data_IF_843341823150
#
_entry.id   IF_843341823150
#
_cell.length_a   1.000
_cell.length_b   1.000
_cell.length_c   1.000
_cell.angle_alpha   90.00
_cell.angle_beta   90.00
_cell.angle_gamma   90.00
#
_symmetry.space_group_name_H-M   'P 1'
#
loop_
_entity.id
_entity.type
_entity.pdbx_description
1 polymer ?
#
# COMPACT_ATOMS: atom_id res chain seq x y z
N UNK A 1 19.48 -5.84 -19.66
CA UNK A 1 19.81 -7.21 -19.60
C UNK A 1 18.34 -8.01 -20.41
N UNK A 2 18.73 -9.46 -20.27
CA UNK A 2 17.47 -10.37 -20.68
C UNK A 2 16.27 -10.28 -19.72
N UNK A 3 16.34 -10.54 -18.67
CA UNK A 3 15.41 -10.87 -17.86
C UNK A 3 14.63 -9.33 -17.85
N UNK A 4 14.83 -8.42 -18.22
CA UNK A 4 13.89 -7.10 -17.68
C UNK A 4 12.88 -6.99 -18.01
N UNK A 5 12.66 -8.08 -19.13
CA UNK A 5 11.11 -7.81 -19.55
C UNK A 5 10.30 -9.18 -19.09
N UNK A 6 10.86 -9.73 -18.27
CA UNK A 6 10.44 -10.53 -17.32
C UNK A 6 9.91 -10.52 -15.94
N UNK A 7 10.30 -9.26 -15.88
CA UNK A 7 9.74 -8.50 -14.49
C UNK A 7 9.23 -6.75 -14.64
N UNK A 8 8.19 -7.06 -13.24
CA UNK A 8 7.11 -6.11 -13.44
C UNK A 8 7.78 -4.70 -12.08
N UNK A 9 9.05 -3.59 -13.10
CA UNK A 9 9.13 -2.90 -12.31
C UNK A 9 8.73 -1.50 -11.72
N UNK A 10 8.14 -1.57 -10.00
CA UNK A 10 7.46 -0.53 -10.26
C UNK A 10 8.35 0.65 -9.53
N UNK A 11 7.72 2.01 -9.92
CA UNK A 11 8.62 3.10 -8.51
C UNK A 11 7.36 4.15 -8.75
N UNK A 12 7.70 5.44 -7.63
CA UNK A 12 6.88 5.94 -7.62
C UNK A 12 7.18 7.96 -7.71
N UNK A 13 6.74 8.99 -7.84
CA UNK A 13 7.01 10.32 -7.23
C UNK A 13 5.78 10.30 -6.35
N UNK A 14 6.25 10.77 -4.87
CA UNK A 14 5.98 11.67 -3.94
C UNK A 14 4.87 12.64 -3.68
N UNK A 15 3.36 12.94 -3.43
CA UNK A 15 3.16 14.10 -3.59
C UNK A 15 3.71 15.26 -2.54
N UNK A 16 3.05 16.81 -2.23
CA UNK A 16 3.34 17.46 -1.57
C UNK A 16 3.91 17.29 -0.15
N UNK A 17 4.58 17.79 0.76
CA UNK A 17 4.90 17.68 2.04
C UNK A 17 6.02 17.78 2.47
N UNK A 18 6.90 16.53 2.70
CA UNK A 18 8.27 16.05 3.15
C UNK A 18 9.15 16.71 2.85
N UNK A 19 9.51 17.97 3.34
CA UNK A 19 10.96 18.69 2.85
C UNK A 19 12.02 17.63 2.62
N UNK A 20 12.23 16.76 2.61
CA UNK A 20 13.31 16.09 2.54
C UNK A 20 13.17 15.18 1.30
N UNK A 21 11.81 15.17 0.87
CA UNK A 21 11.62 14.34 -0.51
C UNK A 21 11.36 15.68 -1.85
N UNK A 22 12.08 15.76 -2.21
CA UNK A 22 11.93 16.26 -3.28
C UNK A 22 11.80 17.68 -3.28
N UNK A 23 12.36 18.45 -1.97
CA UNK A 23 12.02 19.74 -1.89
C UNK A 23 10.73 19.82 -0.87
N UNK A 24 9.81 18.75 -0.96
CA UNK A 24 8.38 18.66 -0.88
C UNK A 24 7.83 19.40 -1.67
N UNK A 25 7.96 19.28 -2.55
CA UNK A 25 7.41 19.14 -4.66
C UNK A 25 6.51 18.79 -4.50
N UNK A 26 5.33 18.94 -4.91
CA UNK A 26 3.78 18.08 -4.84
C UNK A 26 4.10 17.02 -6.42
N UNK A 27 3.21 16.76 -6.93
CA UNK A 27 3.02 16.05 -8.04
C UNK A 27 2.31 17.32 -8.89
N UNK A 28 2.98 17.88 -10.32
CA UNK A 28 2.67 17.88 -11.10
C UNK A 28 3.50 17.65 -12.63
N UNK A 29 2.74 18.23 -13.48
CA UNK A 29 3.25 17.97 -14.93
C UNK A 29 4.34 17.90 -15.08
N UNK A 30 5.25 18.60 -14.60
CA UNK A 30 6.99 18.87 -15.02
C UNK A 30 7.52 18.06 -13.67
N UNK A 31 6.99 17.95 -12.71
CA UNK A 31 7.62 17.08 -11.84
C UNK A 31 7.75 15.73 -12.07
N UNK A 32 6.59 15.39 -12.58
CA UNK A 32 6.32 13.50 -13.14
C UNK A 32 7.21 13.57 -13.62
N UNK A 33 7.82 14.17 -15.27
CA UNK A 33 8.44 13.80 -16.28
C UNK A 33 10.21 14.12 -15.60
N UNK A 34 10.27 14.90 -14.67
CA UNK A 34 11.95 15.23 -14.23
C UNK A 34 11.95 13.73 -13.44
N UNK A 35 10.80 13.22 -12.41
CA UNK A 35 10.76 12.12 -11.36
C UNK A 35 11.24 11.01 -12.24
N UNK A 36 10.56 10.90 -13.69
CA UNK A 36 10.48 9.85 -14.40
C UNK A 36 11.72 9.91 -15.32
N UNK A 37 12.26 10.42 -15.57
CA UNK A 37 13.54 10.39 -16.26
C UNK A 37 14.97 9.83 -15.18
N UNK A 38 14.45 10.81 -14.16
CA UNK A 38 15.64 10.27 -13.12
C UNK A 38 15.24 8.76 -12.56
N UNK A 39 14.30 8.21 -12.25
CA UNK A 39 13.94 7.02 -11.85
C UNK A 39 14.40 6.11 -13.22
N UNK A 40 14.37 6.17 -14.91
CA UNK A 40 14.63 5.35 -15.78
C UNK A 40 16.65 5.17 -15.52
N UNK A 41 17.01 6.62 -15.54
CA UNK A 41 18.10 6.52 -15.78
C UNK A 41 18.65 5.76 -14.48
N UNK A 42 18.26 5.84 -13.16
CA UNK A 42 18.77 5.03 -11.71
C UNK A 42 18.33 3.61 -12.04
N UNK A 43 17.55 3.26 -12.66
CA UNK A 43 16.75 1.78 -13.11
C UNK A 43 17.54 1.37 -14.11
N UNK A 44 18.20 1.95 -14.66
CA UNK A 44 19.23 1.54 -15.91
C UNK A 44 18.06 0.84 -16.86
N UNK A 45 16.92 1.65 -17.31
CA UNK A 45 15.66 1.19 -18.30
C UNK A 45 15.13 1.69 -18.79
N UNK A 46 14.89 1.57 -20.27
CA UNK A 46 14.22 2.26 -21.05
C UNK A 46 12.48 2.48 -20.68
N UNK A 47 11.78 1.89 -19.83
CA UNK A 47 10.36 1.96 -19.23
C UNK A 47 10.53 1.58 -18.13
N UNK A 48 9.40 2.30 -17.49
CA UNK A 48 8.61 1.49 -15.86
C UNK A 48 7.74 0.94 -16.05
N UNK A 49 7.22 -0.47 -15.43
CA UNK A 49 5.97 -0.99 -15.92
C UNK A 49 5.11 -0.57 -15.09
N UNK A 50 5.14 -0.16 -13.91
CA UNK A 50 4.05 0.50 -13.15
C UNK A 50 4.68 1.49 -12.39
N UNK A 51 4.00 3.13 -12.93
CA UNK A 51 4.35 4.20 -12.21
C UNK A 51 3.47 4.21 -11.43
N UNK A 52 3.72 4.91 -10.26
CA UNK A 52 2.34 5.45 -8.99
C UNK A 52 2.61 6.74 -7.89
N UNK A 53 1.69 6.92 -8.26
CA UNK A 53 1.57 8.27 -7.60
C UNK A 53 1.62 7.78 -5.94
N UNK A 54 2.16 8.26 -5.31
CA UNK A 54 2.90 7.56 -3.64
C UNK A 54 2.11 8.36 -2.40
N UNK A 55 1.26 9.67 -2.50
CA UNK A 55 0.46 10.24 -1.92
C UNK A 55 0.23 11.28 -2.88
N UNK A 56 -1.50 11.95 -2.41
CA UNK A 56 -1.88 12.64 -3.00
C UNK A 56 -1.16 14.35 -2.50
N UNK A 57 -1.58 15.15 -3.75
CA UNK A 57 -0.71 16.63 -3.01
C UNK A 57 -1.42 17.22 -2.47
N UNK A 58 -3.06 16.67 -2.00
CA UNK A 58 -3.70 17.87 -0.75
C UNK A 58 -4.04 16.75 0.21
N UNK A 59 -3.17 15.56 0.55
CA UNK A 59 -3.05 14.56 1.77
C UNK A 59 -4.06 13.26 1.81
N UNK A 60 -3.95 13.09 2.92
CA UNK A 60 -5.05 11.73 3.31
C UNK A 60 -5.01 11.10 4.68
N UNK A 61 -6.01 10.40 5.08
CA UNK A 61 -6.42 10.19 6.40
C UNK A 61 -4.87 9.07 6.17
N UNK A 62 -4.53 8.82 5.37
CA UNK A 62 -3.14 7.56 5.26
C UNK A 62 -2.14 8.49 6.17
N UNK A 63 -1.44 6.93 6.44
CA UNK A 63 0.44 7.64 7.63
C UNK A 63 -1.15 7.47 9.10
N UNK A 64 -1.93 7.13 9.51
CA UNK A 64 -2.49 6.97 11.12
C UNK A 64 -2.85 8.93 11.21
N UNK A 65 -3.21 9.26 9.73
CA UNK A 65 -3.89 10.83 10.23
C UNK A 65 -5.20 10.40 10.43
N UNK A 66 -5.95 9.06 10.29
CA UNK A 66 -7.37 9.05 10.66
C UNK A 66 -8.48 9.84 11.50
N UNK A 67 -7.75 10.71 13.02
CA UNK A 67 -8.46 11.23 13.77
C UNK A 67 -8.11 12.60 13.43
N UNK A 68 -7.12 12.87 12.50
CA UNK A 68 -6.63 14.05 12.01
C UNK A 68 -6.72 14.56 10.80
N UNK A 69 -7.44 13.98 9.96
CA UNK A 69 -7.68 14.17 8.69
C UNK A 69 -8.89 15.26 8.51
N UNK A 70 -8.89 16.32 8.60
CA UNK A 70 -9.50 17.47 7.54
C UNK A 70 -9.31 17.99 6.49
N UNK A 71 -10.48 17.26 5.52
CA UNK A 71 -10.63 17.53 4.07
C UNK A 71 -11.20 19.46 3.75
N UNK A 72 -11.59 20.32 4.62
CA UNK A 72 -12.65 21.62 4.68
C UNK A 72 -11.72 22.76 4.31
N UNK A 73 -10.43 22.75 3.94
CA UNK A 73 -9.49 23.24 3.87
C UNK A 73 -8.96 23.02 1.84
N UNK A 74 -9.79 22.14 1.62
CA UNK A 74 -9.27 21.51 0.07
C UNK A 74 -10.68 21.86 -1.09
N UNK A 75 -9.79 22.57 -1.64
CA UNK A 75 -10.87 23.28 -3.09
C UNK A 75 -11.13 21.68 -3.73
N UNK A 76 -12.52 21.90 -3.92
CA UNK A 76 -12.42 20.88 -5.32
C UNK A 76 -11.98 21.46 -6.43
N UNK A 77 -12.05 22.59 -7.32
CA UNK A 77 -11.78 23.01 -8.69
C UNK A 77 -10.46 22.46 -8.40
N UNK A 78 -9.50 23.16 -8.00
CA UNK A 78 -8.28 23.14 -7.95
C UNK A 78 -7.63 21.57 -7.62
N UNK A 79 -8.36 20.62 -6.66
CA UNK A 79 -7.83 19.29 -7.21
C UNK A 79 -8.27 18.45 -8.31
N UNK A 80 -9.48 18.82 -8.88
CA UNK A 80 -9.60 18.80 -10.39
C UNK A 80 -9.24 18.64 -11.17
N UNK A 81 -8.77 19.88 -10.94
CA UNK A 81 -7.61 20.40 -12.68
C UNK A 81 -6.07 20.02 -11.88
N UNK A 82 -5.67 19.65 -10.92
CA UNK A 82 -4.67 18.93 -10.67
C UNK A 82 -4.53 17.37 -11.20
N UNK A 83 -5.47 16.76 -11.04
CA UNK A 83 -5.94 15.69 -11.32
C UNK A 83 -6.13 14.95 -12.61
N UNK A 84 -6.68 16.12 -13.61
CA UNK A 84 -6.92 16.67 -14.83
C UNK A 84 -5.05 16.33 -15.72
N UNK A 85 -4.42 17.87 -15.18
CA UNK A 85 -3.40 17.98 -15.76
C UNK A 85 -2.55 16.59 -15.66
N UNK A 86 -2.42 15.81 -14.15
CA UNK A 86 -1.43 15.19 -13.98
C UNK A 86 -1.52 13.89 -14.72
N UNK A 87 -3.48 13.63 -15.04
CA UNK A 87 -3.48 12.10 -15.64
C UNK A 87 -3.27 12.46 -17.20
N UNK A 88 -3.24 13.60 -18.15
CA UNK A 88 -3.25 14.23 -19.29
C UNK A 88 -1.32 13.68 -19.40
N UNK A 89 -0.70 13.95 -18.82
CA UNK A 89 0.83 13.68 -18.84
C UNK A 89 1.37 12.15 -18.59
N UNK A 90 0.45 11.46 -17.85
CA UNK A 90 1.22 9.81 -17.35
C UNK A 90 0.03 9.28 -18.75
N UNK A 91 -0.69 9.79 -19.28
CA UNK A 91 -1.07 9.35 -20.64
C UNK A 91 -0.08 9.51 -21.71
N UNK A 92 0.70 10.81 -21.51
CA UNK A 92 1.37 11.18 -22.78
C UNK A 92 2.60 10.57 -22.65
N UNK A 93 3.12 10.20 -21.25
CA UNK A 93 4.49 9.60 -21.00
C UNK A 93 4.30 7.91 -21.47
N UNK A 94 2.74 7.27 -21.18
CA UNK A 94 2.46 5.73 -21.70
C UNK A 94 2.28 6.04 -23.08
N UNK A 95 1.92 6.99 -23.72
CA UNK A 95 2.22 6.84 -25.75
C UNK A 95 3.82 7.35 -25.63
N UNK A 96 4.59 7.81 -24.37
CA UNK A 96 6.01 7.67 -25.36
C UNK A 96 6.79 6.24 -25.13
N UNK A 97 6.03 5.89 -24.19
CA UNK A 97 6.55 4.24 -23.93
C UNK A 97 7.46 3.88 -23.14
N UNK A 98 7.27 5.38 -22.07
CA UNK A 98 8.09 5.50 -20.71
C UNK A 98 7.33 4.61 -19.92
N UNK A 99 6.23 4.62 -19.71
CA UNK A 99 5.14 4.17 -18.57
C UNK A 99 4.36 3.06 -19.04
N UNK A 100 4.48 2.04 -18.71
CA UNK A 100 3.27 1.35 -19.18
C UNK A 100 1.70 1.07 -18.51
N UNK A 101 2.07 1.18 -16.89
CA UNK A 101 0.70 1.24 -16.24
C UNK A 101 1.07 1.64 -15.50
N UNK A 102 0.19 2.98 -14.66
CA UNK A 102 -0.25 3.74 -13.52
C UNK A 102 -1.28 3.10 -12.48
N UNK A 103 -0.60 3.22 -11.58
CA UNK A 103 -1.14 3.43 -10.02
C UNK A 103 -1.34 4.36 -8.91
N UNK A 104 -2.10 4.32 -8.16
CA UNK A 104 -2.42 5.31 -7.02
C UNK A 104 -1.48 4.47 -6.23
N UNK A 105 -1.58 5.54 -4.90
CA UNK A 105 -1.05 5.29 -3.48
C UNK A 105 -1.21 6.04 -2.30
N UNK A 106 -1.87 5.44 -1.10
CA UNK A 106 -2.28 6.16 0.23
C UNK A 106 -3.43 7.18 -0.63
N UNK A 107 -4.25 7.02 -1.51
CA UNK A 107 -5.19 7.86 -1.89
C UNK A 107 -6.71 7.29 -1.59
N UNK A 108 -7.13 8.50 -1.74
CA UNK A 108 -8.61 8.45 -0.79
C UNK A 108 -9.92 7.42 -1.83
N UNK A 109 -11.05 7.02 -1.00
CA UNK A 109 -11.86 6.56 -2.27
C UNK A 109 -12.62 7.61 -3.48
N UNK A 110 -12.33 8.66 -2.88
CA UNK A 110 -12.82 10.25 -3.83
C UNK A 110 -11.72 9.90 -4.80
N UNK A 111 -10.51 10.30 -4.31
CA UNK A 111 -9.65 10.55 -4.89
C UNK A 111 -9.44 9.27 -6.27
N UNK A 112 -9.48 7.98 -5.43
CA UNK A 112 -9.47 7.18 -6.84
C UNK A 112 -10.87 7.17 -7.80
N UNK A 113 -12.04 7.63 -7.28
CA UNK A 113 -12.89 7.64 -8.73
C UNK A 113 -12.56 9.29 -9.36
N UNK A 114 -11.98 10.03 -8.78
CA UNK A 114 -11.53 11.27 -9.80
C UNK A 114 -10.62 10.75 -10.76
N UNK A 115 -9.42 10.02 -10.52
CA UNK A 115 -8.39 9.78 -11.38
C UNK A 115 -9.16 8.53 -12.50
N UNK A 116 -10.31 7.79 -11.71
CA UNK A 116 -10.35 6.37 -12.81
C UNK A 116 -10.88 6.98 -13.81
N UNK A 117 -12.22 8.15 -13.22
CA UNK A 117 -13.09 9.04 -14.17
C UNK A 117 -12.27 9.90 -15.34
N UNK A 118 -11.22 10.39 -14.76
CA UNK A 118 -10.34 11.43 -15.54
C UNK A 118 -9.74 10.50 -16.76
N UNK A 119 -9.11 9.22 -16.36
CA UNK A 119 -8.41 8.02 -17.10
C UNK A 119 -9.23 8.27 -18.17
N UNK A 120 -10.43 7.50 -17.78
CA UNK A 120 -11.91 6.82 -18.91
C UNK A 120 -11.91 7.82 -20.16
N UNK A 121 -11.20 9.28 -20.12
CA UNK A 121 -11.34 10.34 -21.05
C UNK A 121 -10.48 9.92 -22.03
N UNK A 122 -9.06 8.95 -21.87
CA UNK A 122 -8.49 8.66 -23.09
C UNK A 122 -8.69 6.60 -22.91
N UNK A 123 -8.12 6.90 -24.61
CA UNK A 123 -8.24 5.64 -25.02
C UNK A 123 -7.46 4.66 -24.41
N UNK A 124 -7.59 3.47 -24.37
CA UNK A 124 -6.42 2.32 -23.35
C UNK A 124 -5.74 3.07 -22.58
N UNK A 125 -6.54 3.82 -21.39
CA UNK A 125 -5.97 4.26 -19.97
C UNK A 125 -6.87 4.00 -18.98
N UNK A 126 -6.13 3.89 -17.69
CA UNK A 126 -6.93 3.06 -16.60
C UNK A 126 -6.17 3.23 -15.97
N UNK A 127 -6.15 3.40 -14.18
CA UNK A 127 -5.66 3.26 -12.79
C UNK A 127 -5.53 1.71 -13.07
N UNK A 128 -4.60 1.37 -12.70
CA UNK A 128 -4.28 -0.22 -12.79
C UNK A 128 -4.32 -0.85 -11.36
N UNK A 129 -3.86 -0.06 -10.27
CA UNK A 129 -3.73 -0.39 -9.03
C UNK A 129 -3.43 0.77 -7.96
N UNK A 130 -3.72 0.43 -6.92
CA UNK A 130 -4.32 1.63 -5.55
C UNK A 130 -3.30 0.29 -4.50
N UNK A 131 -2.26 1.28 -3.71
CA UNK A 131 -0.83 1.13 -3.08
C UNK A 131 -1.26 1.66 -2.18
N UNK A 132 -2.20 0.88 -0.88
CA UNK A 132 -2.30 1.06 0.46
C UNK A 132 -1.68 0.13 1.59
N UNK A 133 -1.55 1.05 3.00
CA UNK A 133 -1.74 -0.33 3.92
C UNK A 133 -3.07 -1.07 4.39
N UNK A 134 -2.78 -2.19 3.78
CA UNK A 134 -3.62 -3.12 4.51
C UNK A 134 -2.81 -4.63 5.01
N UNK A 135 -3.74 -5.22 6.50
CA UNK A 135 -2.95 -5.85 7.10
C UNK A 135 -4.20 -6.59 8.20
N UNK A 136 -4.00 -7.31 9.35
CA UNK A 136 -5.00 -7.76 10.34
C UNK A 136 -5.57 -6.72 11.15
N UNK A 137 -4.36 -5.66 11.28
CA UNK A 137 -4.45 -4.40 11.92
C UNK A 137 -5.07 -3.48 11.55
N UNK A 138 -4.71 -3.14 10.01
CA UNK A 138 -5.04 -2.27 9.22
C UNK A 138 -6.33 -2.23 8.33
N UNK A 139 -7.49 -2.36 8.49
CA UNK A 139 -8.07 -2.82 7.59
C UNK A 139 -9.63 -1.69 7.32
N UNK A 140 -9.25 -0.58 7.41
CA UNK A 140 -9.75 0.82 6.72
C UNK A 140 -9.97 0.70 4.90
N UNK A 141 -9.32 -0.10 4.36
CA UNK A 141 -9.44 -0.62 2.85
C UNK A 141 -10.90 -1.15 3.10
N UNK A 142 -11.36 -2.00 3.63
CA UNK A 142 -12.78 -3.12 3.38
C UNK A 142 -14.08 -2.00 3.50
N UNK A 143 -13.83 -1.10 3.87
CA UNK A 143 -14.58 -0.28 3.66
C UNK A 143 -15.38 0.38 2.40
N UNK A 144 -15.16 2.00 2.05
CA UNK A 144 -14.88 2.57 0.35
C UNK A 144 -14.54 2.22 0.06
N UNK A 145 -13.23 1.91 -0.08
CA UNK A 145 -12.02 1.25 -1.12
C UNK A 145 -12.28 0.34 -1.58
N UNK A 146 -12.56 -0.59 -0.85
CA UNK A 146 -13.07 -2.51 -1.73
C UNK A 146 -14.48 -2.08 -2.90
N UNK A 147 -15.49 -1.38 -2.45
CA UNK A 147 -16.65 -1.21 -3.38
C UNK A 147 -15.74 0.03 -4.42
N UNK A 148 -15.81 0.93 -4.15
CA UNK A 148 -14.23 1.81 -5.16
C UNK A 148 -13.89 1.09 -5.85
N UNK A 149 -13.02 0.20 -5.69
CA UNK A 149 -12.19 -0.47 -6.49
C UNK A 149 -12.51 -1.26 -7.31
N UNK A 150 -13.47 -2.29 -6.48
CA UNK A 150 -14.42 -3.08 -7.30
C UNK A 150 -15.21 -2.83 -9.01
N UNK A 151 -15.59 -1.62 -8.63
CA UNK A 151 -16.71 -0.79 -9.25
C UNK A 151 -15.55 -0.37 -11.04
N UNK A 152 -14.53 0.69 -10.65
CA UNK A 152 -12.75 0.85 -10.59
C UNK A 152 -12.41 -0.25 -11.57
N UNK A 153 -12.33 -1.19 -11.15
CA UNK A 153 -11.54 -2.14 -11.58
C UNK A 153 -9.83 -2.13 -10.97
N UNK A 154 -10.02 -1.68 -10.15
CA UNK A 154 -8.33 -0.99 -9.61
C UNK A 154 -8.21 -2.28 -8.51
N UNK A 155 -6.84 -3.10 -8.34
CA UNK A 155 -6.81 -3.97 -7.67
C UNK A 155 -5.69 -3.38 -6.59
N UNK A 156 -5.49 -3.70 -5.19
CA UNK A 156 -5.37 -3.20 -3.77
C UNK A 156 -3.82 -3.75 -4.43
N UNK A 157 -2.17 -3.46 -4.10
CA UNK A 157 -1.26 -3.49 -3.63
C UNK A 157 -0.98 -3.32 -2.25
N UNK A 158 -1.56 -4.45 -1.01
CA UNK A 158 -1.22 -4.15 -0.07
C UNK A 158 0.28 -3.97 0.23
N UNK A 159 0.78 -3.03 0.97
CA UNK A 159 1.73 -2.78 1.82
C UNK A 159 2.08 -3.04 3.25
N UNK A 160 2.73 -3.48 4.34
CA UNK A 160 2.93 -3.58 5.42
C UNK A 160 1.85 -4.82 6.42
N UNK A 161 1.94 -5.87 4.97
CA UNK A 161 0.70 -7.21 5.72
C UNK A 161 1.58 -7.76 6.75
N UNK A 162 2.79 -7.71 7.78
CA UNK A 162 3.10 -8.16 8.27
C UNK A 162 3.32 -7.09 9.88
N UNK A 163 2.20 -5.81 9.61
CA UNK A 163 2.52 -4.65 10.66
C UNK A 163 3.82 -4.48 10.83
N UNK A 164 4.80 -3.83 9.90
CA UNK A 164 6.40 -3.88 10.16
C UNK A 164 7.26 -5.21 11.05
N UNK A 165 6.82 -6.23 11.11
CA UNK A 165 7.01 -7.99 11.24
C UNK A 165 6.73 -7.53 12.50
N UNK A 166 5.48 -6.94 13.04
CA UNK A 166 5.06 -7.09 14.42
C UNK A 166 4.81 -8.12 14.78
N UNK A 167 3.73 -8.91 14.06
CA UNK A 167 2.71 -9.84 13.45
C UNK A 167 3.56 -11.34 13.67
N UNK A 168 4.99 -11.46 13.72
CA UNK A 168 5.82 -12.60 14.28
C UNK A 168 5.50 -12.50 15.75
N UNK A 169 5.60 -11.89 16.38
CA UNK A 169 5.18 -11.79 17.43
C UNK A 169 6.91 -11.59 18.79
N UNK A 170 7.69 -11.22 17.80
CA UNK A 170 9.29 -11.40 18.18
C UNK A 170 9.55 -9.99 19.00
N UNK A 171 8.06 -8.97 19.31
CA UNK A 171 8.33 -7.73 19.76
C UNK A 171 7.43 -7.58 20.98
N UNK A 172 6.84 -8.68 21.00
CA UNK A 172 6.00 -8.96 22.38
C UNK A 172 6.82 -8.64 24.04
N UNK A 173 6.09 -8.78 25.15
CA UNK A 173 7.06 -8.20 26.12
C UNK A 173 8.30 -7.72 26.61
N UNK A 174 8.21 -6.36 25.44
CA UNK A 174 8.98 -5.25 25.50
C UNK A 174 9.91 -5.37 24.62
N UNK A 175 10.26 -6.85 23.64
CA UNK A 175 11.63 -6.83 23.31
C UNK A 175 12.17 -6.29 22.15
N UNK A 176 13.11 -5.90 21.87
CA UNK A 176 13.36 -5.38 20.76
C UNK A 176 14.61 -5.76 20.23
N UNK A 177 14.91 -7.00 19.30
CA UNK A 177 15.87 -7.42 19.14
C UNK A 177 16.75 -6.61 18.09
N UNK A 178 18.11 -6.80 18.51
CA UNK A 178 19.41 -5.88 17.90
C UNK A 178 18.89 -6.44 15.97
N UNK A 179 19.35 -4.61 15.61
CA UNK A 179 19.36 -4.53 14.10
C UNK A 179 17.51 -5.15 13.59
N UNK A 180 16.73 -5.24 14.31
CA UNK A 180 15.32 -4.84 13.87
C UNK A 180 14.50 -3.79 13.70
N UNK A 181 13.85 -3.46 12.85
CA UNK A 181 13.10 -2.77 12.57
C UNK A 181 12.38 -1.74 13.73
N UNK A 182 12.07 -2.00 15.17
CA UNK A 182 11.74 -1.65 16.13
C UNK A 182 12.74 -0.54 16.65
N UNK A 183 13.81 -1.43 16.83
CA UNK A 183 15.45 -0.99 17.31
C UNK A 183 15.79 0.15 16.62
N UNK A 184 15.42 0.19 15.18
CA UNK A 184 15.97 1.52 14.27
C UNK A 184 14.56 2.69 14.07
N UNK A 185 13.23 2.21 14.81
CA UNK A 185 12.48 3.02 14.86
C UNK A 185 11.22 2.81 15.71
N UNK A 186 11.36 3.29 16.53
CA UNK A 186 10.62 2.61 18.16
C UNK A 186 9.26 3.01 18.09
N UNK A 187 8.84 3.78 17.44
CA UNK A 187 6.91 3.29 17.82
C UNK A 187 6.30 3.41 16.38
N UNK A 188 7.47 2.62 14.91
CA UNK A 188 7.38 2.08 14.09
C UNK A 188 6.44 2.72 13.37
N UNK A 189 6.39 4.23 13.03
CA UNK A 189 5.54 5.02 12.45
C UNK A 189 4.30 5.19 12.41
N UNK A 190 4.16 5.53 14.28
CA UNK A 190 2.94 4.87 15.30
C UNK A 190 1.91 4.13 15.05
N UNK A 191 2.37 2.77 14.31
CA UNK A 191 1.66 1.10 14.85
C UNK A 191 1.88 0.45 16.50
N UNK A 192 3.03 0.81 17.03
CA UNK A 192 3.36 0.87 18.08
C UNK A 192 2.18 1.40 19.31
N UNK A 193 1.15 0.55 19.40
CA UNK A 193 0.32 1.13 20.32
C UNK A 193 -0.53 0.11 21.73
N UNK A 194 -0.88 0.50 22.86
CA UNK A 194 -1.24 -0.52 23.72
C UNK A 194 -2.67 -1.75 23.32
N UNK A 195 -2.90 -1.10 22.15
CA UNK A 195 -4.18 -2.00 21.45
C UNK A 195 -3.41 -2.30 20.31
N UNK A 196 -2.24 -2.63 19.43
CA UNK A 196 -2.30 -2.89 18.76
C UNK A 196 -1.10 -4.36 18.80
N UNK A 197 -0.48 -3.57 20.20
CA UNK A 197 0.07 -5.01 20.97
C UNK A 197 -1.16 -6.22 22.03
N UNK A 198 -1.64 -5.96 22.18
CA UNK A 198 -3.14 -6.46 22.61
C UNK A 198 -2.99 -7.73 21.67
N UNK A 199 -3.88 -6.69 19.94
CA UNK A 199 -4.55 -7.88 18.75
C UNK A 199 -3.04 -8.16 18.56
N UNK A 200 -1.78 -8.46 18.36
CA UNK A 200 -0.58 -9.09 18.09
C UNK A 200 -0.84 -10.32 18.54
N UNK A 201 -1.22 -10.52 20.12
CA UNK A 201 -0.91 -11.35 21.00
C UNK A 201 -2.29 -12.08 20.64
N UNK A 202 -3.72 -11.72 20.47
CA UNK A 202 -4.37 -12.35 20.07
C UNK A 202 -4.39 -13.27 19.28
N UNK A 203 -4.13 -12.48 17.95
CA UNK A 203 -3.65 -12.86 16.75
C UNK A 203 -2.79 -13.97 16.74
N UNK A 204 -2.05 -14.10 17.19
CA UNK A 204 -1.01 -15.38 17.97
C UNK A 204 -1.26 -16.42 18.39
N UNK A 205 -2.28 -16.74 19.52
CA UNK A 205 -3.07 -16.88 20.10
C UNK A 205 -4.04 -17.82 18.96
N UNK A 206 -5.03 -17.02 18.13
CA UNK A 206 -5.50 -17.75 17.22
C UNK A 206 -4.88 -18.28 15.86
N UNK A 207 -3.57 -17.60 15.65
CA UNK A 207 -2.81 -18.59 14.53
C UNK A 207 -2.48 -19.99 14.98
N UNK A 208 -2.22 -20.37 16.75
CA UNK A 208 -1.61 -21.47 17.24
C UNK A 208 -2.87 -22.16 17.32
N UNK A 209 -4.18 -21.87 17.64
CA UNK A 209 -5.38 -22.50 17.69
C UNK A 209 -5.82 -23.21 16.18
N UNK A 210 -5.21 -22.80 15.08
CA UNK A 210 -5.62 -23.86 13.93
C UNK A 210 -4.37 -24.04 13.31
N UNK A 211 -3.08 -24.05 14.12
CA UNK A 211 -2.43 -24.65 13.48
C UNK A 211 -1.40 -23.98 12.66
N UNK A 212 -1.73 -22.86 12.44
CA UNK A 212 -0.87 -21.77 11.47
C UNK A 212 0.27 -20.87 12.15
N UNK A 213 1.55 -20.98 11.59
CA UNK A 213 2.31 -19.73 11.54
C UNK A 213 1.55 -18.07 11.39
N UNK A 214 1.84 -17.33 12.57
CA UNK A 214 1.08 -15.75 12.18
C UNK A 214 1.52 -15.10 10.75
N UNK A 215 2.97 -15.35 10.54
CA UNK A 215 3.32 -14.61 9.00
C UNK A 215 2.11 -15.28 7.99
N UNK A 216 1.88 -16.41 8.24
CA UNK A 216 1.36 -17.34 6.95
C UNK A 216 -0.37 -16.75 7.29
N UNK A 217 -1.11 -17.08 8.30
CA UNK A 217 -2.38 -15.98 8.47
C UNK A 217 -2.36 -15.30 7.81
N UNK A 218 -1.43 -14.40 8.37
CA UNK A 218 -1.75 -12.75 8.23
C UNK A 218 -1.45 -12.40 6.61
N UNK A 219 -0.49 -13.26 5.53
CA UNK A 219 -0.30 -13.16 4.28
C UNK A 219 -1.75 -13.29 3.60
N UNK A 220 -2.09 -14.79 4.31
CA UNK A 220 -3.22 -15.25 3.65
C UNK A 220 -4.34 -14.72 3.60
N UNK A 221 -4.78 -14.14 4.96
CA UNK A 221 -5.95 -13.29 4.89
C UNK A 221 -5.80 -11.95 4.09
N UNK A 222 -4.75 -11.60 3.48
CA UNK A 222 -4.17 -10.66 2.87
C UNK A 222 -4.87 -10.81 1.63
N UNK A 223 -4.34 -11.72 1.28
CA UNK A 223 -4.77 -12.66 -0.57
C UNK A 223 -6.28 -13.17 -0.39
N UNK A 224 -6.99 -13.38 0.52
CA UNK A 224 -8.14 -14.02 0.48
C UNK A 224 -9.12 -12.55 -0.03
N UNK A 225 -8.46 -11.59 -0.11
CA UNK A 225 -9.59 -10.20 -0.28
C UNK A 225 -10.23 -10.39 -1.35
N UNK A 226 -11.26 -10.07 -2.19
CA UNK A 226 -11.37 -10.14 -3.22
C UNK A 226 -10.92 -8.80 -4.05
N UNK A 227 -10.70 -8.10 -3.44
CA UNK A 227 -10.19 -6.75 -4.25
C UNK A 227 -8.82 -6.32 -3.86
N UNK A 228 -8.04 -7.77 -3.80
CA UNK A 228 -6.53 -7.89 -3.44
C UNK A 228 -5.84 -8.37 -5.28
N UNK A 229 -5.01 -7.44 -5.61
CA UNK A 229 -4.14 -7.58 -6.75
C UNK A 229 -2.80 -8.31 -6.34
N UNK A 230 -1.72 -7.58 -4.86
CA UNK A 230 -0.61 -8.63 -4.24
C UNK A 230 -0.52 -7.52 -3.09
N UNK A 231 0.03 -9.03 -2.65
CA UNK A 231 0.34 -8.79 -1.07
C UNK A 231 1.76 -8.52 -1.18
N UNK A 232 2.64 -7.12 -0.58
CA UNK A 232 3.91 -6.87 -0.96
C UNK A 232 4.47 -6.94 0.37
N UNK A 233 5.58 -7.49 0.37
CA UNK A 233 6.04 -7.87 1.76
C UNK A 233 7.66 -7.68 1.11
N UNK A 234 8.89 -7.42 2.40
CA UNK A 234 10.24 -7.38 2.22
C UNK A 234 10.76 -8.31 3.37
N UNK A 235 11.89 -9.11 2.99
CA UNK A 235 12.23 -9.82 3.86
C UNK A 235 13.91 -9.04 4.06
N UNK A 236 15.00 -8.93 5.52
CA UNK A 236 16.35 -8.88 5.25
C UNK A 236 17.14 -9.73 5.51
N UNK A 237 16.77 -11.17 5.08
CA UNK A 237 17.19 -12.61 4.96
C UNK A 237 16.54 -13.14 4.35
N UNK A 238 16.91 -14.67 4.17
CA UNK A 238 16.93 -15.97 3.47
C UNK A 238 16.21 -16.52 4.29
N UNK A 239 16.20 -16.65 5.73
CA UNK A 239 15.14 -17.34 6.20
C UNK A 239 14.05 -16.91 6.05
N UNK A 240 14.22 -15.20 6.46
CA UNK A 240 12.47 -14.48 6.67
C UNK A 240 11.81 -15.12 5.08
N UNK A 241 12.56 -14.88 3.68
CA UNK A 241 12.23 -15.16 2.93
C UNK A 241 11.69 -16.93 2.69
N UNK A 242 12.03 -17.62 3.16
CA UNK A 242 12.23 -18.64 2.92
C UNK A 242 10.62 -19.41 3.80
N UNK A 243 10.10 -18.41 4.84
CA UNK A 243 9.25 -18.92 6.53
C UNK A 243 7.93 -18.35 4.78
N UNK A 244 8.17 -17.18 4.44
CA UNK A 244 7.11 -16.43 4.00
C UNK A 244 7.24 -17.17 2.58
N UNK A 245 7.42 -17.52 1.47
CA UNK A 245 7.31 -18.29 0.94
C UNK A 245 6.48 -19.75 0.98
N UNK A 246 7.24 -19.93 1.95
CA UNK A 246 6.32 -21.83 3.04
C UNK A 246 5.05 -21.50 2.87
N UNK A 247 4.36 -20.34 3.24
CA UNK A 247 3.11 -20.13 2.78
C UNK A 247 2.36 -19.30 1.78
N UNK A 248 2.62 -19.32 0.73
CA UNK A 248 2.34 -19.50 -0.67
C UNK A 248 1.04 -20.15 -1.18
N UNK A 249 1.26 -20.84 -0.54
CA UNK A 249 -0.58 -21.93 -1.24
C UNK A 249 -0.91 -22.36 -0.39
N UNK A 250 -1.21 -21.81 1.19
CA UNK A 250 -2.01 -21.30 2.54
C UNK A 250 -3.16 -20.73 1.80
N UNK A 251 -4.18 -21.60 1.93
CA UNK A 251 -5.74 -20.36 1.79
C UNK A 251 -6.72 -20.84 3.09
N UNK A 252 -6.82 -19.95 3.67
CA UNK A 252 -7.51 -19.58 5.17
C UNK A 252 -9.33 -20.61 4.74
N UNK A 253 -9.75 -21.78 5.32
CA UNK A 253 -10.83 -21.90 5.99
C UNK A 253 -11.85 -20.92 6.15
N UNK A 254 -12.92 -20.48 5.69
CA UNK A 254 -13.80 -19.65 6.39
C UNK A 254 -14.36 -19.62 7.58
N UNK A 255 -14.12 -20.95 9.01
CA UNK A 255 -13.84 -20.97 10.08
C UNK A 255 -12.78 -20.11 10.78
N UNK A 256 -11.62 -19.81 10.01
CA UNK A 256 -10.64 -19.45 10.03
C UNK A 256 -10.75 -17.19 10.37
N UNK A 257 -11.54 -17.30 8.69
CA UNK A 257 -11.70 -16.35 8.30
C UNK A 257 -12.62 -15.42 9.03
N UNK A 258 -14.06 -16.32 9.66
CA UNK A 258 -14.81 -15.76 10.44
C UNK A 258 -14.07 -16.00 12.21
N UNK A 259 -13.30 -16.69 12.97
CA UNK A 259 -12.47 -15.79 13.81
C UNK A 259 -11.87 -14.73 13.99
N UNK A 260 -11.13 -14.30 12.64
CA UNK A 260 -10.51 -13.47 12.46
C UNK A 260 -11.39 -11.92 12.39
N UNK A 261 -12.23 -12.12 11.80
CA UNK A 261 -13.47 -10.77 11.89
C UNK A 261 -13.82 -10.92 13.03
N UNK A 262 -13.94 -11.95 14.04
CA UNK A 262 -14.40 -11.54 15.50
C UNK A 262 -13.61 -10.79 16.51
N UNK A 263 -12.44 -11.30 16.11
CA UNK A 263 -11.04 -10.40 16.41
C UNK A 263 -11.19 -9.17 16.33
N UNK A 264 -11.23 -8.64 14.85
CA UNK A 264 -11.12 -7.41 14.86
C UNK A 264 -11.92 -6.65 15.48
N UNK A 265 -13.59 -7.27 15.31
CA UNK A 265 -14.31 -6.62 15.82
C UNK A 265 -13.87 -6.25 17.64
N UNK A 266 -13.72 -7.06 18.18
CA UNK A 266 -13.36 -7.04 19.73
C UNK A 266 -11.79 -6.10 19.64
N UNK A 267 -11.03 -5.78 19.15
CA UNK A 267 -10.04 -4.67 18.95
C UNK A 267 -10.05 -4.10 17.79
N UNK A 268 -11.09 -3.21 17.49
CA UNK A 268 -11.27 -2.49 16.08
C UNK A 268 -10.20 -1.06 15.68
N UNK A 269 -9.50 -1.17 14.71
CA UNK A 269 -7.80 0.13 14.54
C UNK A 269 -7.66 0.08 16.06
N UNK A 270 -6.92 -1.33 15.62
CA UNK A 270 -5.67 -1.19 16.81
C UNK A 270 -4.41 -0.37 16.85
N UNK A 271 -4.10 0.72 15.70
CA UNK A 271 -3.27 1.01 15.51
C UNK A 271 -3.81 2.82 15.11
#
# INVERSE_FOLDING_TARGET
SQKRKELVIATKISGKGYKNVRNGKGIFPKEIRLAIEGSLKNLQTDYIDLYQLHWPNRGSYHFRQYWNYDPTSQESSVERENIELVVKELYDLKKEGKIRYIGLSNETAWGTVQFANEAKKYNDFSIASIQNEYSLLCRIFDTDLAETCFHENVKLLAYSPLVGGMITGKYLNSQVPENSRLSRVPDMFGRVTPNSTRAIGEYIELSKSFELDPVHLALSFCRSRPFMGSVIFGASNVDQLKLILKGKDIYLKDDVLAEVNKLYKKIPMPM
#
